data_IF_872803064409
#
_entry.id   IF_872803064409
#
_cell.length_a   1.000
_cell.length_b   1.000
_cell.length_c   1.000
_cell.angle_alpha   90.00
_cell.angle_beta   90.00
_cell.angle_gamma   90.00
#
_symmetry.space_group_name_H-M   'P 1'
#
loop_
_entity.id
_entity.type
_entity.pdbx_description
1 polymer ?
#
# COMPACT_ATOMS: atom_id res chain seq x y z
N UNK A 1 -22.09 -3.16 0.89
CA UNK A 1 -21.69 -2.67 -0.61
C UNK A 1 -20.46 -2.84 -1.13
N UNK A 2 -20.34 -2.22 -2.49
CA UNK A 2 -19.66 -2.61 -3.54
C UNK A 2 -17.69 -2.62 -3.25
N UNK A 3 -17.09 -3.20 -3.17
CA UNK A 3 -15.51 -2.64 -3.17
C UNK A 3 -14.97 -2.16 -3.92
N UNK A 4 -14.56 -1.35 -3.22
CA UNK A 4 -13.70 -0.15 -4.30
C UNK A 4 -12.56 -0.05 -4.80
N UNK A 5 -12.40 -0.14 -5.81
CA UNK A 5 -10.62 -0.42 -6.59
C UNK A 5 -10.25 0.86 -6.93
N UNK A 6 -8.85 0.95 -6.45
CA UNK A 6 -7.78 1.70 -6.93
C UNK A 6 -6.81 1.44 -7.27
N UNK A 7 -6.05 2.26 -8.76
CA UNK A 7 -5.11 1.96 -9.41
C UNK A 7 -3.60 2.79 -8.79
N UNK A 8 -2.60 2.22 -8.53
CA UNK A 8 -1.50 2.93 -8.52
C UNK A 8 -0.54 1.95 -9.32
N UNK A 9 1.05 2.79 -9.56
CA UNK A 9 1.76 2.58 -9.50
C UNK A 9 2.98 1.95 -8.26
N UNK A 10 3.68 0.70 -9.27
CA UNK A 10 4.81 0.35 -7.95
C UNK A 10 6.10 0.18 -8.92
N UNK A 11 7.24 0.89 -8.70
CA UNK A 11 8.35 0.75 -9.41
C UNK A 11 7.63 0.72 -11.23
N UNK A 12 7.65 -0.21 -11.69
CA UNK A 12 7.85 -0.41 -13.24
C UNK A 12 5.93 -0.83 -13.66
N UNK A 13 5.64 -1.64 -12.14
CA UNK A 13 4.68 -2.38 -11.99
C UNK A 13 3.55 -1.67 -12.05
N UNK A 14 2.13 -2.29 -12.59
CA UNK A 14 0.60 -1.60 -12.33
C UNK A 14 0.33 -2.32 -11.32
N UNK A 15 -0.33 -1.69 -10.72
CA UNK A 15 -1.02 -2.32 -9.22
C UNK A 15 -2.38 -1.65 -9.14
N UNK A 16 -3.14 -3.11 -8.31
CA UNK A 16 -4.90 -2.84 -8.27
C UNK A 16 -4.98 -3.04 -6.85
N UNK A 17 -5.29 -2.40 -6.21
CA UNK A 17 -6.25 -2.00 -4.88
C UNK A 17 -7.36 -2.19 -4.37
N UNK A 18 -7.54 -3.43 -3.73
CA UNK A 18 -8.97 -4.23 -3.95
C UNK A 18 -9.71 -4.04 -2.24
N UNK A 19 -10.40 -2.74 -1.56
CA UNK A 19 -10.48 -2.92 -0.59
C UNK A 19 -12.30 -2.40 -0.49
N UNK A 20 -12.69 -2.97 0.89
CA UNK A 20 -13.76 -2.34 1.38
C UNK A 20 -14.12 -1.58 2.40
N UNK A 21 -14.75 -0.81 2.29
CA UNK A 21 -15.31 0.67 3.27
C UNK A 21 -15.47 -0.01 4.81
N UNK A 22 -15.35 -1.26 5.05
CA UNK A 22 -15.65 -1.92 6.25
C UNK A 22 -14.60 -1.31 7.49
N UNK A 23 -14.48 -1.47 8.98
CA UNK A 23 -13.81 -1.48 9.98
C UNK A 23 -12.77 -3.13 9.50
N UNK A 24 -13.35 -3.45 9.01
CA UNK A 24 -12.71 -5.13 9.07
C UNK A 24 -12.23 -5.40 7.71
N UNK A 25 -12.17 -4.63 6.93
CA UNK A 25 -12.25 -5.12 5.70
C UNK A 25 -10.17 -5.76 5.29
N UNK A 26 -10.34 -6.42 4.38
CA UNK A 26 -9.02 -6.58 3.89
C UNK A 26 -8.65 -5.60 2.45
N UNK A 27 -7.46 -5.56 2.92
CA UNK A 27 -6.92 -5.27 1.50
C UNK A 27 -6.03 -6.47 0.91
N UNK A 28 -7.04 -6.54 -1.03
CA UNK A 28 -5.81 -7.44 -1.32
C UNK A 28 -5.05 -5.95 -2.35
N UNK A 29 -3.83 -6.81 -2.51
CA UNK A 29 -2.88 -5.82 -3.82
C UNK A 29 -2.73 -6.95 -4.77
N UNK A 30 -2.92 -6.68 -5.93
CA UNK A 30 -2.79 -7.29 -7.08
C UNK A 30 -1.78 -6.41 -8.12
N UNK A 31 -0.98 -7.50 -8.89
CA UNK A 31 0.34 -6.72 -9.69
C UNK A 31 0.62 -7.00 -10.79
N UNK A 32 -0.11 -6.52 -11.85
CA UNK A 32 0.31 -6.79 -13.30
C UNK A 32 2.07 -7.25 -13.85
N UNK A 33 2.26 -8.03 -13.81
CA UNK A 33 3.98 -8.54 -14.14
C UNK A 33 3.84 -7.91 -15.44
N UNK A 34 2.95 -8.26 -16.82
CA UNK A 34 3.00 -7.88 -17.84
C UNK A 34 1.63 -7.49 -18.44
N UNK A 35 2.32 -6.06 -19.34
CA UNK A 35 1.27 -5.18 -19.46
C UNK A 35 0.49 -5.56 -20.35
N UNK A 36 -1.25 -4.89 -20.56
CA UNK A 36 -2.08 -5.80 -21.34
C UNK A 36 -2.07 -7.28 -21.36
N UNK A 37 -1.59 -8.03 -20.95
CA UNK A 37 -1.96 -8.85 -20.25
C UNK A 37 -2.77 -9.51 -19.35
N UNK A 38 -4.04 -9.79 -19.45
CA UNK A 38 -4.81 -9.99 -18.32
C UNK A 38 -4.74 -11.73 -17.26
N UNK A 39 -4.04 -12.31 -18.22
CA UNK A 39 -3.52 -13.52 -17.24
C UNK A 39 -2.30 -13.21 -16.42
N UNK A 40 -1.51 -11.76 -16.69
CA UNK A 40 -0.32 -11.69 -16.00
C UNK A 40 -0.64 -10.75 -14.25
N UNK A 41 -2.13 -10.77 -14.16
CA UNK A 41 -2.05 -10.35 -12.23
C UNK A 41 -1.77 -11.48 -11.36
N UNK A 42 -1.13 -10.95 -10.91
CA UNK A 42 -0.63 -11.92 -9.09
C UNK A 42 -1.29 -11.31 -8.16
N UNK A 43 -1.74 -11.98 -7.30
CA UNK A 43 -2.15 -11.51 -6.08
C UNK A 43 -0.69 -11.10 -5.01
N UNK A 44 -0.85 -10.50 -5.10
CA UNK A 44 0.70 -9.75 -3.95
C UNK A 44 0.59 -10.41 -2.82
N UNK A 45 -0.37 -9.55 -1.70
CA UNK A 45 -0.49 -9.44 -0.73
C UNK A 45 -2.15 -9.47 0.01
N UNK A 46 -2.68 -10.28 0.78
CA UNK A 46 -3.44 -9.74 1.45
C UNK A 46 -3.85 -9.34 3.31
N UNK A 47 -3.86 -8.34 3.32
CA UNK A 47 -3.36 -7.92 4.63
C UNK A 47 -5.05 -7.35 5.27
N UNK A 48 -5.10 -7.31 6.43
CA UNK A 48 -5.82 -6.66 7.09
C UNK A 48 -5.91 -5.45 7.47
N UNK A 49 -7.08 -4.40 6.98
CA UNK A 49 -6.73 -3.06 7.53
C UNK A 49 -6.58 -2.26 9.18
N UNK A 50 -5.70 -2.00 9.40
CA UNK A 50 -5.32 -1.83 10.66
C UNK A 50 -6.27 -0.44 11.08
N UNK A 51 -6.82 -0.92 11.79
CA UNK A 51 -8.64 0.29 12.46
C UNK A 51 -8.19 1.32 12.16
N UNK A 52 -8.89 1.83 11.08
CA UNK A 52 -8.74 3.68 10.69
C UNK A 52 -9.84 3.88 11.16
N UNK A 53 -9.74 5.24 11.60
CA UNK A 53 -11.25 6.33 11.79
C UNK A 53 -12.24 5.68 11.22
N UNK A 54 -13.67 6.00 11.10
CA UNK A 54 -14.46 6.12 10.40
C UNK A 54 -14.38 6.86 8.84
N UNK A 55 -12.77 7.13 8.86
CA UNK A 55 -12.86 8.42 7.70
C UNK A 55 -13.18 7.38 5.62
N UNK A 56 -14.43 8.22 5.57
CA UNK A 56 -14.78 7.18 4.34
C UNK A 56 -13.64 7.27 2.91
N UNK A 57 -12.85 7.87 3.26
CA UNK A 57 -11.80 8.06 2.25
C UNK A 57 -9.95 7.91 2.53
N UNK A 58 -9.99 6.26 2.01
CA UNK A 58 -8.22 5.76 1.74
C UNK A 58 -7.68 5.42 1.20
N UNK A 59 -6.75 6.36 0.64
CA UNK A 59 -5.58 6.14 -0.79
C UNK A 59 -4.65 4.99 -0.38
N UNK A 60 -4.60 3.78 -0.48
CA UNK A 60 -3.42 3.12 -0.31
C UNK A 60 -2.58 3.32 -1.73
N UNK A 61 -1.62 3.63 -1.20
CA UNK A 61 -0.05 3.63 -1.89
C UNK A 61 0.89 2.96 -1.54
N UNK A 62 1.37 1.82 -2.70
CA UNK A 62 2.74 1.11 -2.52
C UNK A 62 3.85 1.84 -2.57
N UNK A 63 4.52 2.21 -1.73
CA UNK A 63 5.81 2.91 -1.60
C UNK A 63 6.89 1.97 -1.62
N UNK A 64 6.89 0.92 -0.77
CA UNK A 64 8.04 -0.26 -1.26
C UNK A 64 7.72 -1.56 -0.91
N UNK A 65 8.53 -2.34 -1.45
CA UNK A 65 8.07 -3.85 -1.40
C UNK A 65 9.67 -4.60 -1.67
N UNK A 66 9.98 -5.34 -0.73
CA UNK A 66 11.58 -5.70 -0.49
C UNK A 66 11.45 -6.94 -1.45
N UNK A 67 12.60 -6.89 -1.56
CA UNK A 67 13.03 -8.25 -2.87
C UNK A 67 12.56 -9.61 -2.65
N UNK A 68 12.18 -9.77 -1.46
CA UNK A 68 11.98 -11.29 -1.12
C UNK A 68 10.29 -11.13 -1.20
N UNK A 69 9.99 -10.03 -0.99
CA UNK A 69 7.82 -9.75 -1.18
C UNK A 69 7.58 -10.04 0.56
N UNK A 70 8.48 -10.27 1.48
CA UNK A 70 7.74 -10.35 2.85
C UNK A 70 7.93 -8.96 3.16
N UNK A 71 8.43 -7.70 3.08
CA UNK A 71 8.03 -6.28 3.42
C UNK A 71 7.10 -5.80 2.65
N UNK A 72 6.24 -5.09 3.08
CA UNK A 72 5.32 -4.01 2.17
C UNK A 72 5.16 -3.22 2.92
N UNK A 73 5.98 -1.77 2.16
CA UNK A 73 5.62 -0.46 2.96
C UNK A 73 4.48 0.14 2.53
N UNK A 74 3.33 0.59 2.98
CA UNK A 74 2.16 1.20 2.60
C UNK A 74 1.93 3.14 3.00
N UNK A 75 1.62 3.86 2.29
CA UNK A 75 0.95 4.78 2.71
C UNK A 75 -0.46 4.80 2.34
N UNK A 76 -0.71 5.25 3.67
CA UNK A 76 -2.56 5.33 3.36
C UNK A 76 -2.21 7.43 4.16
N UNK A 77 -3.31 8.02 3.06
CA UNK A 77 -4.28 9.11 3.44
C UNK A 77 -5.19 8.65 4.04
N UNK A 78 -5.65 9.41 5.09
CA UNK A 78 -6.51 9.66 6.26
C UNK A 78 -6.76 11.07 6.25
N UNK A 79 -7.73 11.66 5.88
CA UNK A 79 -7.87 13.29 5.83
C UNK A 79 -6.66 14.14 5.83
N UNK A 80 -6.36 14.54 6.98
CA UNK A 80 -4.76 15.26 7.12
C UNK A 80 -3.76 14.62 7.90
N UNK A 81 -3.86 13.19 8.07
CA UNK A 81 -2.99 12.30 8.58
C UNK A 81 -1.98 11.80 7.24
N UNK A 82 -1.16 11.10 7.49
CA UNK A 82 -0.22 10.70 6.60
C UNK A 82 -0.14 8.98 7.51
N UNK A 83 -0.64 8.11 7.25
CA UNK A 83 -0.16 6.43 8.13
C UNK A 83 0.49 5.72 7.30
N UNK A 84 1.48 5.91 7.37
CA UNK A 84 2.83 4.97 7.22
C UNK A 84 3.06 3.53 7.76
N UNK A 85 2.28 2.50 6.81
CA UNK A 85 1.71 0.93 7.41
C UNK A 85 2.96 -0.12 6.72
N UNK A 86 3.67 -0.64 8.26
CA UNK A 86 4.96 -1.96 7.64
C UNK A 86 4.02 -3.05 7.78
N UNK A 87 4.13 -3.97 6.66
CA UNK A 87 3.57 -5.20 6.51
C UNK A 87 3.94 -6.36 6.69
N UNK A 88 4.40 -7.18 7.34
CA UNK A 88 5.43 -8.52 7.39
C UNK A 88 4.14 -9.28 6.69
N UNK A 89 4.60 -10.15 5.89
CA UNK A 89 3.60 -11.00 4.85
C UNK A 89 3.86 -12.30 5.65
N UNK A 90 5.47 -12.42 5.88
CA UNK A 90 5.69 -13.91 6.80
C UNK A 90 4.93 -14.28 8.16
N UNK A 91 4.85 -13.23 8.52
CA UNK A 91 4.43 -13.04 10.32
C UNK A 91 2.92 -12.97 10.39
N UNK A 92 2.22 -12.25 9.28
CA UNK A 92 1.17 -11.65 9.52
C UNK A 92 0.62 -10.36 10.28
N UNK A 93 1.97 -9.60 10.39
CA UNK A 93 1.97 -8.66 11.44
C UNK A 93 1.87 -7.25 10.59
N UNK A 94 1.07 -6.42 11.27
CA UNK A 94 1.44 -4.98 10.44
C UNK A 94 1.88 -3.99 11.54
N UNK A 95 3.05 -2.99 11.60
CA UNK A 95 3.05 -2.05 12.14
C UNK A 95 2.40 -1.09 11.61
N UNK A 96 2.23 -0.03 12.63
CA UNK A 96 1.76 1.80 12.15
C UNK A 96 2.54 2.87 12.55
N UNK A 97 3.22 3.82 12.19
CA UNK A 97 3.41 4.92 12.03
C UNK A 97 2.73 6.65 11.38
N UNK A 98 1.99 6.71 12.42
CA UNK A 98 1.02 8.11 11.96
C UNK A 98 1.73 9.05 12.36
N UNK A 99 2.00 10.26 11.38
CA UNK A 99 2.77 11.44 11.14
C UNK A 99 0.75 12.30 11.55
N UNK A 100 0.89 12.95 12.92
CA UNK A 100 -0.16 14.30 12.76
C UNK A 100 0.42 15.73 12.29
N UNK A 101 0.99 15.71 11.07
CA UNK A 101 1.24 17.06 10.59
C UNK A 101 0.27 17.35 9.15
N UNK A 102 0.04 18.62 9.05
CA UNK A 102 -1.23 19.05 7.70
C UNK A 102 -0.37 18.57 6.42
N UNK A 103 -0.21 17.58 5.85
CA UNK A 103 0.26 16.62 4.75
C UNK A 103 -0.90 16.71 3.71
N UNK A 104 -1.49 17.22 3.83
CA UNK A 104 -2.52 17.37 2.71
C UNK A 104 -2.27 17.61 1.31
N UNK A 105 -0.96 18.39 0.35
CA UNK A 105 -0.57 18.18 -0.77
C UNK A 105 1.07 17.74 -0.84
N UNK A 106 1.57 16.77 0.14
CA UNK A 106 2.73 16.21 -0.29
C UNK A 106 2.85 14.90 -0.87
N UNK A 107 3.67 14.79 -1.65
CA UNK A 107 3.70 13.53 -1.95
C UNK A 107 5.00 13.06 -2.25
N UNK A 108 4.72 11.47 -2.04
CA UNK A 108 5.88 10.38 -1.15
C UNK A 108 6.56 10.18 -2.58
N UNK A 109 7.90 9.80 -2.06
CA UNK A 109 8.72 9.19 -3.61
C UNK A 109 9.34 8.42 -2.63
N UNK A 110 10.01 7.33 -3.66
CA UNK A 110 10.84 6.68 -3.05
C UNK A 110 12.15 6.68 -3.92
N UNK A 111 13.29 7.34 -2.59
CA UNK A 111 14.66 6.95 -2.81
C UNK A 111 15.55 5.83 -2.13
N UNK A 112 16.43 5.00 -3.11
CA UNK A 112 17.38 4.03 -2.91
C UNK A 112 18.68 4.12 -2.88
N UNK A 113 19.67 4.10 -2.29
CA UNK A 113 21.02 4.87 -2.75
C UNK A 113 22.19 3.64 -1.74
N UNK A 114 23.26 3.31 -2.49
CA UNK A 114 24.10 2.52 -1.16
C UNK A 114 24.68 3.02 -0.45
N UNK A 115 24.76 3.11 0.70
CA UNK A 115 25.37 3.58 1.47
C UNK A 115 27.17 3.47 1.21
N UNK A 116 27.18 2.32 0.59
CA UNK A 116 29.07 2.34 0.30
C UNK A 116 29.16 3.05 -0.87
N UNK A 117 30.41 3.91 -0.70
CA UNK A 117 30.38 4.96 -1.50
C UNK A 117 31.30 4.36 -2.79
N UNK A 118 31.40 4.78 -4.15
CA UNK A 118 32.46 3.97 -5.02
C UNK A 118 33.74 4.39 -4.82
#
# INVERSE_FOLDING_TARGET
MPDKLTFGMMRDWLCIFSHSRSLRSFIDVWLMKEYRIKESWVKLIRFRLPAFGDSSYFLPKIVYVSEDDNHVLLLFREDHTLKWVFYDSMNDTTKSLKIKEDLKRVESEVYVESLISP
#
